data_IF_473233287397
#
_entry.id   IF_473233287397
#
_cell.length_a   1.000
_cell.length_b   1.000
_cell.length_c   1.000
_cell.angle_alpha   90.00
_cell.angle_beta   90.00
_cell.angle_gamma   90.00
#
_symmetry.space_group_name_H-M   'P 1'
#
loop_
_entity.id
_entity.type
_entity.pdbx_description
1 polymer ?
#
# COMPACT_ATOMS: atom_id res chain seq x y z
N UNK A 1 58.99 25.13 -14.68
CA UNK A 1 58.41 25.48 -13.45
C UNK A 1 56.87 25.02 -13.62
N UNK A 2 56.09 23.88 -14.07
CA UNK A 2 54.52 23.74 -14.16
C UNK A 2 54.45 22.17 -13.86
N UNK A 3 54.74 21.77 -12.44
CA UNK A 3 54.40 20.33 -12.31
C UNK A 3 53.55 20.50 -10.90
N UNK A 4 53.09 21.58 -10.11
CA UNK A 4 51.69 21.45 -9.52
C UNK A 4 50.92 21.72 -9.76
N UNK A 5 50.27 21.91 -10.97
CA UNK A 5 48.72 22.42 -11.44
C UNK A 5 48.20 20.79 -11.39
N UNK A 6 48.89 19.33 -12.23
CA UNK A 6 48.41 18.06 -12.40
C UNK A 6 48.56 17.24 -11.28
N UNK A 7 48.96 17.49 -10.37
CA UNK A 7 48.77 16.86 -8.90
C UNK A 7 47.75 17.26 -8.18
N UNK A 8 46.92 18.46 -8.35
CA UNK A 8 45.90 19.44 -7.67
C UNK A 8 44.91 18.26 -8.34
N UNK A 9 45.13 18.16 -9.56
CA UNK A 9 44.04 17.64 -10.48
C UNK A 9 43.33 15.83 -10.05
N UNK A 10 44.46 15.44 -9.88
CA UNK A 10 44.09 13.59 -9.87
C UNK A 10 43.66 14.01 -8.03
N UNK A 11 43.95 14.88 -7.29
CA UNK A 11 42.91 14.36 -6.12
C UNK A 11 41.90 14.62 -6.09
N UNK A 12 40.95 15.44 -6.64
CA UNK A 12 39.57 15.71 -7.32
C UNK A 12 39.13 14.25 -7.87
N UNK A 13 39.88 13.17 -8.50
CA UNK A 13 39.34 12.12 -8.94
C UNK A 13 39.50 11.08 -7.78
N UNK A 14 40.06 11.14 -6.77
CA UNK A 14 39.91 9.82 -5.96
C UNK A 14 38.78 9.58 -6.00
N UNK A 15 37.54 8.57 -6.62
CA UNK A 15 36.61 8.53 -6.06
C UNK A 15 36.53 8.20 -4.73
N UNK A 16 35.46 8.69 -3.87
CA UNK A 16 34.98 8.25 -2.63
C UNK A 16 34.84 6.74 -2.27
N UNK A 17 35.50 5.88 -1.89
CA UNK A 17 35.32 4.58 -1.70
C UNK A 17 34.16 5.26 -0.62
N UNK A 18 32.97 5.44 -1.00
CA UNK A 18 31.79 4.70 0.00
C UNK A 18 32.15 3.04 0.16
N UNK A 19 32.53 2.74 1.98
CA UNK A 19 32.72 1.70 2.18
C UNK A 19 31.26 1.83 2.77
N UNK A 20 30.26 0.87 1.67
CA UNK A 20 29.10 0.66 2.08
C UNK A 20 29.51 -0.56 3.72
N UNK A 21 29.37 0.23 4.49
CA UNK A 21 29.28 -0.66 5.82
C UNK A 21 28.03 -1.48 5.64
N UNK A 22 27.89 -2.81 4.97
CA UNK A 22 27.28 -3.94 4.80
C UNK A 22 27.08 -4.19 6.54
N UNK A 23 26.34 -3.60 6.91
CA UNK A 23 25.58 -4.35 7.94
C UNK A 23 25.15 -5.84 8.31
N UNK A 24 25.98 -6.41 9.08
CA UNK A 24 25.45 -8.06 9.54
C UNK A 24 24.00 -8.39 9.29
N UNK A 25 23.38 -9.20 8.69
CA UNK A 25 21.85 -9.16 8.61
C UNK A 25 21.65 -9.64 9.72
N UNK A 26 20.03 -9.28 10.54
CA UNK A 26 19.92 -9.80 11.67
C UNK A 26 19.89 -11.81 11.86
N UNK A 27 20.55 -12.45 12.66
CA UNK A 27 20.81 -13.50 12.75
C UNK A 27 18.96 -14.33 13.19
N UNK A 28 18.68 -15.22 12.45
CA UNK A 28 17.54 -16.18 12.34
C UNK A 28 17.46 -16.76 13.94
N UNK A 29 16.54 -16.11 15.01
CA UNK A 29 16.44 -17.63 16.25
C UNK A 29 16.02 -18.74 16.02
N UNK A 30 16.70 -19.82 16.92
CA UNK A 30 15.71 -20.82 17.21
C UNK A 30 14.32 -21.11 17.22
N UNK A 31 13.65 -21.22 16.90
CA UNK A 31 12.11 -21.48 17.09
C UNK A 31 12.34 -21.95 18.44
N UNK A 32 11.75 -21.52 19.49
CA UNK A 32 11.76 -21.89 20.91
C UNK A 32 10.18 -22.16 21.23
N UNK A 33 9.65 -21.40 21.25
CA UNK A 33 7.79 -21.32 21.16
C UNK A 33 7.67 -20.49 20.19
N UNK A 34 5.56 -20.94 20.13
CA UNK A 34 5.01 -20.21 18.85
C UNK A 34 5.17 -18.90 19.05
N UNK A 35 5.08 -18.13 20.21
CA UNK A 35 5.51 -17.11 20.17
C UNK A 35 6.66 -16.53 21.07
N UNK A 36 7.92 -15.73 20.43
CA UNK A 36 8.83 -15.44 20.52
C UNK A 36 9.18 -13.81 20.50
N UNK A 37 8.93 -13.68 21.77
CA UNK A 37 9.02 -11.50 21.92
C UNK A 37 10.36 -11.56 22.39
N UNK A 38 11.77 -11.26 20.97
CA UNK A 38 12.54 -10.60 21.21
C UNK A 38 13.15 -9.42 21.59
N UNK A 39 11.73 -8.21 21.56
CA UNK A 39 11.62 -6.99 21.85
C UNK A 39 11.21 -6.34 23.11
N UNK A 40 10.40 -7.54 24.05
CA UNK A 40 10.31 -7.11 25.56
C UNK A 40 8.69 -6.27 24.92
N UNK A 41 7.62 -6.09 23.90
CA UNK A 41 6.89 -5.88 23.77
C UNK A 41 5.56 -6.16 24.13
N UNK A 42 5.42 -7.32 24.52
CA UNK A 42 4.12 -7.95 25.16
C UNK A 42 4.49 -8.35 26.52
N UNK A 43 3.56 -7.99 27.47
CA UNK A 43 3.41 -8.70 28.76
C UNK A 43 3.73 -9.48 29.07
N UNK A 44 4.59 -10.35 29.78
CA UNK A 44 5.14 -11.83 29.85
C UNK A 44 3.81 -12.46 30.19
N UNK A 45 2.26 -12.26 30.68
CA UNK A 45 1.48 -13.03 30.93
C UNK A 45 0.61 -13.06 29.71
N UNK A 46 0.76 -12.42 28.86
CA UNK A 46 0.06 -12.17 27.32
C UNK A 46 0.61 -12.98 26.57
N UNK A 47 2.02 -12.81 26.58
CA UNK A 47 2.91 -14.19 25.70
C UNK A 47 2.74 -15.44 25.96
N UNK A 48 2.75 -15.79 27.29
CA UNK A 48 2.45 -17.14 27.62
C UNK A 48 1.30 -17.63 27.69
N UNK A 49 0.22 -16.69 27.98
CA UNK A 49 -1.46 -16.81 27.48
C UNK A 49 -1.36 -17.40 25.82
N UNK A 50 -0.74 -16.33 24.95
CA UNK A 50 -0.76 -16.62 23.43
C UNK A 50 0.21 -18.13 22.92
N UNK A 51 1.53 -18.14 23.71
CA UNK A 51 2.00 -19.21 23.55
C UNK A 51 0.96 -20.73 23.66
N UNK A 52 0.11 -20.60 25.04
CA UNK A 52 -0.54 -21.99 25.45
C UNK A 52 -2.09 -22.05 24.15
N UNK A 53 -2.16 -20.92 23.96
CA UNK A 53 -2.92 -21.03 23.02
C UNK A 53 -2.74 -21.38 21.44
N UNK A 54 -1.91 -21.04 21.16
CA UNK A 54 -1.17 -21.33 19.48
C UNK A 54 -0.72 -22.58 19.37
N UNK A 55 -0.25 -23.27 20.93
CA UNK A 55 0.07 -24.62 21.26
C UNK A 55 -1.44 -25.18 21.24
N UNK A 56 -2.14 -25.42 21.77
CA UNK A 56 -3.36 -26.25 21.85
C UNK A 56 -4.12 -25.81 20.25
N UNK A 57 -4.24 -24.95 19.55
CA UNK A 57 -4.43 -24.78 17.98
C UNK A 57 -4.09 -25.58 16.95
N UNK A 58 -2.82 -25.52 17.13
CA UNK A 58 -1.58 -26.72 16.61
C UNK A 58 -1.92 -27.98 16.82
N UNK A 59 -2.36 -28.39 18.23
CA UNK A 59 -2.63 -29.82 18.14
C UNK A 59 -3.92 -29.87 17.59
N UNK A 60 -4.95 -29.63 17.71
CA UNK A 60 -6.66 -29.68 17.28
C UNK A 60 -6.41 -29.80 15.88
N UNK A 61 -5.43 -28.38 15.22
CA UNK A 61 -5.60 -28.49 13.66
C UNK A 61 -4.58 -29.20 12.93
N UNK A 62 -3.57 -29.12 13.32
CA UNK A 62 -2.27 -29.46 12.95
C UNK A 62 -1.54 -28.24 12.04
N UNK A 63 -2.09 -27.33 11.84
CA UNK A 63 -1.74 -25.97 11.14
C UNK A 63 -0.76 -25.27 12.21
N UNK A 64 0.51 -24.78 11.78
CA UNK A 64 1.31 -23.81 12.98
C UNK A 64 1.35 -22.56 12.72
N UNK A 65 0.98 -21.87 13.60
CA UNK A 65 0.70 -20.00 13.99
C UNK A 65 2.30 -19.91 14.62
N UNK A 66 2.84 -18.69 14.41
CA UNK A 66 3.95 -18.69 15.02
C UNK A 66 4.13 -17.20 14.60
N UNK A 67 4.44 -16.25 16.04
CA UNK A 67 4.66 -15.27 16.65
C UNK A 67 5.83 -14.66 16.38
N UNK A 68 7.00 -13.89 15.81
CA UNK A 68 8.17 -13.52 16.44
C UNK A 68 8.28 -11.81 16.01
N UNK A 69 8.62 -11.59 17.47
CA UNK A 69 8.87 -10.18 17.64
C UNK A 69 10.10 -9.44 17.52
N UNK A 70 10.81 -8.71 17.28
CA UNK A 70 12.15 -8.52 16.80
C UNK A 70 12.58 -6.93 17.11
N UNK A 71 13.37 -6.66 17.78
CA UNK A 71 13.65 -4.91 17.90
C UNK A 71 13.73 -4.23 16.39
N UNK A 72 14.61 -4.58 14.95
CA UNK A 72 14.43 -4.53 13.95
C UNK A 72 15.12 -5.31 12.81
N UNK A 73 14.69 -5.61 12.25
CA UNK A 73 15.42 -6.13 10.80
C UNK A 73 16.25 -5.92 10.24
N UNK A 74 16.30 -4.17 10.06
CA UNK A 74 17.61 -3.56 9.49
C UNK A 74 18.77 -4.52 9.47
N UNK A 75 20.03 -4.61 8.34
CA UNK A 75 19.77 -3.55 7.05
C UNK A 75 19.20 -4.25 6.16
N UNK A 76 18.35 -5.13 6.75
CA UNK A 76 17.45 -6.10 5.61
C UNK A 76 15.62 -5.61 5.51
N UNK A 77 15.35 -6.06 4.75
CA UNK A 77 13.85 -5.36 4.88
C UNK A 77 13.20 -6.54 5.58
N UNK A 78 11.88 -6.37 5.85
CA UNK A 78 11.24 -6.75 6.87
C UNK A 78 10.57 -7.97 6.14
N UNK A 79 10.28 -8.05 4.50
CA UNK A 79 9.72 -9.36 3.80
C UNK A 79 11.28 -10.33 3.64
N UNK A 80 12.25 -9.81 3.15
CA UNK A 80 12.75 -10.55 2.99
C UNK A 80 13.52 -11.70 4.45
N UNK A 81 13.83 -10.84 5.50
CA UNK A 81 13.86 -10.92 6.75
C UNK A 81 12.85 -12.50 7.34
N UNK A 82 11.67 -12.18 7.14
CA UNK A 82 10.46 -13.23 7.03
C UNK A 82 10.86 -14.43 6.62
N UNK A 83 11.32 -14.33 5.29
CA UNK A 83 11.03 -15.34 4.03
C UNK A 83 12.20 -16.39 4.68
N UNK A 84 13.38 -15.52 5.28
CA UNK A 84 14.47 -16.52 5.58
C UNK A 84 14.46 -17.08 7.12
N UNK A 85 12.86 -16.63 8.29
CA UNK A 85 12.82 -17.02 9.12
C UNK A 85 11.89 -18.74 8.73
N UNK A 86 10.91 -18.01 7.84
CA UNK A 86 10.15 -19.32 7.62
C UNK A 86 10.87 -20.43 6.86
N UNK A 87 11.66 -19.90 6.30
CA UNK A 87 12.11 -20.66 5.37
C UNK A 87 13.49 -21.82 6.60
N UNK A 88 14.00 -21.18 7.74
CA UNK A 88 14.71 -21.71 8.65
C UNK A 88 13.49 -22.38 9.38
N UNK A 89 12.75 -22.27 10.05
CA UNK A 89 11.64 -22.89 11.14
C UNK A 89 10.96 -23.74 10.61
N UNK A 90 10.68 -23.73 8.95
CA UNK A 90 9.84 -24.76 8.39
C UNK A 90 8.14 -25.40 9.82
N UNK A 91 7.63 -23.87 9.54
CA UNK A 91 6.12 -24.22 9.80
C UNK A 91 5.35 -25.16 9.46
N UNK A 92 4.47 -25.56 10.15
CA UNK A 92 3.21 -26.36 9.61
C UNK A 92 3.71 -27.72 9.19
N UNK A 93 3.23 -28.66 8.61
CA UNK A 93 3.65 -30.20 8.31
C UNK A 93 4.21 -30.37 7.11
N UNK A 94 4.93 -31.28 7.22
CA UNK A 94 5.99 -31.70 5.96
C UNK A 94 4.86 -32.19 4.90
N UNK A 95 5.07 -31.32 3.99
CA UNK A 95 4.64 -31.72 2.65
C UNK A 95 3.15 -30.90 2.60
N UNK A 96 2.21 -30.72 3.31
CA UNK A 96 1.30 -29.84 3.48
C UNK A 96 1.56 -28.36 3.65
N UNK A 97 2.44 -27.67 4.32
CA UNK A 97 3.23 -26.43 4.21
C UNK A 97 2.60 -25.45 4.85
N UNK A 98 1.40 -25.90 5.74
CA UNK A 98 0.32 -25.31 6.86
C UNK A 98 0.46 -24.28 7.62
N UNK A 99 2.13 -23.52 7.79
CA UNK A 99 2.36 -22.82 8.63
C UNK A 99 2.18 -21.38 8.51
N UNK A 100 2.41 -20.88 8.88
CA UNK A 100 1.67 -19.11 9.09
C UNK A 100 3.00 -18.42 9.77
N UNK A 101 3.72 -17.65 9.62
CA UNK A 101 4.66 -16.34 10.52
C UNK A 101 4.45 -15.17 10.55
N UNK A 102 4.00 -14.50 11.71
CA UNK A 102 4.04 -13.26 11.91
C UNK A 102 4.89 -12.73 12.42
N UNK A 103 5.79 -11.67 11.60
CA UNK A 103 7.20 -11.33 11.85
C UNK A 103 6.78 -9.46 12.27
N UNK A 104 7.13 -8.98 13.55
CA UNK A 104 6.99 -7.48 13.88
C UNK A 104 7.86 -6.90 13.75
N UNK A 105 8.60 -5.78 13.13
CA UNK A 105 9.96 -5.23 13.76
C UNK A 105 9.20 -4.00 14.38
N UNK A 106 9.38 -3.94 15.55
CA UNK A 106 8.76 -2.65 16.31
C UNK A 106 9.80 -1.40 16.22
N UNK A 107 10.94 -1.50 16.02
CA UNK A 107 11.44 -0.27 15.82
C UNK A 107 11.17 0.18 14.70
N UNK A 108 11.20 -0.54 13.23
CA UNK A 108 10.78 -0.24 11.85
C UNK A 108 9.74 0.03 11.40
N UNK A 109 8.80 -0.22 12.77
CA UNK A 109 6.96 0.02 12.76
C UNK A 109 6.19 -0.79 11.53
N UNK A 110 7.09 -2.10 10.77
CA UNK A 110 7.00 -2.82 9.96
C UNK A 110 5.93 -4.25 10.65
N UNK A 111 5.78 -4.95 9.81
CA UNK A 111 4.83 -6.41 10.01
C UNK A 111 4.76 -6.74 8.90
N UNK A 112 4.64 -8.17 8.81
CA UNK A 112 4.91 -9.13 7.86
C UNK A 112 4.06 -10.70 7.97
N UNK A 113 2.96 -10.83 7.12
CA UNK A 113 2.85 -12.63 7.00
C UNK A 113 3.43 -13.54 6.22
N UNK A 114 4.26 -14.47 6.53
CA UNK A 114 4.52 -15.66 5.72
C UNK A 114 3.43 -16.64 5.78
N UNK A 115 2.89 -16.76 4.50
CA UNK A 115 1.95 -18.15 4.59
C UNK A 115 2.34 -19.19 4.22
N UNK A 116 2.51 -20.31 4.46
CA UNK A 116 2.71 -21.56 3.83
C UNK A 116 1.50 -21.99 2.96
N UNK A 117 2.21 -22.59 1.33
CA UNK A 117 1.66 -22.63 0.53
C UNK A 117 -0.10 -23.98 0.63
N UNK A 118 0.31 -24.69 1.91
CA UNK A 118 -1.09 -25.17 2.07
C UNK A 118 -2.13 -24.68 2.75
N UNK A 119 -1.66 -22.92 3.14
CA UNK A 119 -2.83 -21.96 4.05
C UNK A 119 -3.01 -20.94 2.81
N UNK A 120 -2.42 -20.82 1.52
CA UNK A 120 -2.99 -20.15 0.36
C UNK A 120 -4.47 -20.10 -0.18
N UNK A 121 -5.01 -21.09 -0.15
CA UNK A 121 -6.82 -20.77 -0.04
C UNK A 121 -7.25 -21.01 1.17
N UNK A 122 -6.98 -20.54 2.24
CA UNK A 122 -7.61 -20.46 2.79
C UNK A 122 -7.72 -18.92 3.56
N UNK A 123 -6.09 -18.55 3.43
CA UNK A 123 -5.31 -16.79 3.85
C UNK A 123 -4.55 -16.57 2.70
N UNK A 124 -5.43 -16.14 1.51
CA UNK A 124 -5.03 -15.33 0.45
C UNK A 124 -4.65 -13.99 0.44
N UNK A 125 -3.68 -13.40 -0.23
CA UNK A 125 -3.15 -12.13 -0.12
C UNK A 125 -3.91 -11.26 0.39
N UNK A 126 -5.34 -11.13 -0.29
CA UNK A 126 -5.49 -9.88 0.02
C UNK A 126 -6.47 -9.88 1.45
N UNK A 127 -6.58 -11.37 2.33
CA UNK A 127 -6.90 -11.41 3.50
C UNK A 127 -5.91 -11.03 4.42
N UNK A 128 -4.16 -11.80 4.11
CA UNK A 128 -2.86 -11.61 4.87
C UNK A 128 -3.16 -9.69 5.15
N UNK A 129 -3.02 -9.21 3.75
CA UNK A 129 -3.19 -7.73 3.63
C UNK A 129 -4.26 -7.09 4.40
N UNK A 130 -5.52 -7.27 5.06
CA UNK A 130 -6.61 -6.96 5.23
C UNK A 130 -6.27 -7.11 7.46
N UNK A 131 -5.19 -8.34 7.55
CA UNK A 131 -5.05 -8.68 9.05
C UNK A 131 -3.59 -7.15 9.04
N UNK A 132 -3.02 -7.31 8.37
CA UNK A 132 -2.32 -6.46 9.04
C UNK A 132 -2.32 -4.93 8.89
N UNK A 133 -3.61 -4.41 8.25
CA UNK A 133 -3.68 -3.06 8.21
C UNK A 133 -4.64 -2.75 8.53
N UNK A 134 -5.72 -3.42 8.46
CA UNK A 134 -7.27 -3.10 8.82
C UNK A 134 -7.45 -4.10 10.37
N UNK A 135 -6.63 -4.80 10.70
CA UNK A 135 -7.18 -5.78 12.26
C UNK A 135 -5.34 -5.20 13.51
N UNK A 136 -4.73 -5.43 12.71
CA UNK A 136 -3.56 -4.70 13.78
C UNK A 136 -3.38 -3.79 13.68
N UNK A 137 -2.87 -2.86 12.47
CA UNK A 137 -2.67 -1.64 12.37
C UNK A 137 -2.94 -0.76 13.21
N UNK A 138 -4.87 -0.62 13.38
CA UNK A 138 -5.47 0.16 14.61
C UNK A 138 -4.70 0.27 15.66
N UNK A 139 -4.68 -1.22 16.11
CA UNK A 139 -4.34 -1.00 17.84
C UNK A 139 -2.77 -0.59 18.01
N UNK A 140 -1.75 -1.05 16.80
CA UNK A 140 -0.76 -0.49 17.04
C UNK A 140 -0.44 0.68 17.18
N UNK A 141 -1.38 1.51 16.23
CA UNK A 141 -1.41 2.87 16.24
C UNK A 141 -1.35 3.47 17.49
N UNK A 142 -2.67 2.98 18.20
CA UNK A 142 -3.26 3.21 19.70
C UNK A 142 -2.30 2.62 20.69
N UNK A 143 -1.12 1.84 20.32
CA UNK A 143 0.12 2.12 20.95
C UNK A 143 -0.76 0.39 22.11
N UNK A 144 -1.43 -0.30 21.42
CA UNK A 144 -1.93 -1.43 22.18
C UNK A 144 -1.42 -2.81 21.36
N UNK A 145 -0.45 -2.97 21.58
CA UNK A 145 0.21 -4.05 21.05
C UNK A 145 -0.25 -5.62 21.04
N UNK A 146 -0.39 -5.89 22.75
CA UNK A 146 -1.18 -6.89 22.77
C UNK A 146 -2.09 -7.31 22.43
N UNK A 147 -3.42 -6.39 22.32
CA UNK A 147 -4.61 -6.43 21.67
C UNK A 147 -4.34 -6.90 19.89
N UNK A 148 -3.13 -5.76 19.69
CA UNK A 148 -3.00 -5.93 18.13
C UNK A 148 -2.50 -7.53 17.71
N UNK A 149 -1.14 -8.13 18.34
CA UNK A 149 -1.13 -9.23 17.76
C UNK A 149 -2.14 -10.45 18.02
N UNK A 150 -3.01 -10.11 19.85
CA UNK A 150 -4.01 -10.96 19.57
C UNK A 150 -5.00 -10.98 18.26
N UNK A 151 -5.65 -9.66 17.97
CA UNK A 151 -6.19 -9.98 16.93
C UNK A 151 -6.21 -10.41 15.55
N UNK A 152 -5.06 -10.57 15.67
CA UNK A 152 -4.27 -10.79 14.38
C UNK A 152 -4.19 -11.97 14.61
N UNK A 153 -3.97 -12.62 15.45
CA UNK A 153 -3.67 -14.27 15.63
C UNK A 153 -5.35 -14.75 15.58
N UNK A 154 -6.54 -13.99 15.98
CA UNK A 154 -7.92 -14.59 15.80
C UNK A 154 -8.04 -14.73 14.55
N UNK A 155 -7.67 -13.65 13.74
CA UNK A 155 -8.00 -13.45 12.73
C UNK A 155 -7.59 -14.94 11.61
N UNK A 156 -6.08 -15.06 11.96
CA UNK A 156 -5.34 -16.12 11.35
C UNK A 156 -6.78 -17.88 11.71
N UNK A 157 -6.55 -17.69 12.69
CA UNK A 157 -7.24 -18.90 13.51
C UNK A 157 -8.64 -19.22 12.85
N UNK A 158 -9.09 -18.07 12.55
CA UNK A 158 -10.66 -17.68 11.52
C UNK A 158 -10.95 -18.44 10.86
N UNK A 159 -9.79 -17.62 9.77
CA UNK A 159 -9.64 -17.83 8.22
C UNK A 159 -8.89 -19.55 8.26
N UNK A 160 -8.09 -20.15 8.77
CA UNK A 160 -7.38 -21.72 8.91
C UNK A 160 -9.01 -22.16 9.30
N UNK A 161 -9.63 -22.03 9.98
CA UNK A 161 -11.21 -23.55 10.43
C UNK A 161 -11.85 -22.98 9.45
N UNK A 162 -11.57 -22.19 8.31
CA UNK A 162 -12.85 -21.70 7.17
C UNK A 162 -13.66 -20.88 7.55
N UNK A 163 -14.02 -19.99 8.56
CA UNK A 163 -14.83 -19.37 8.92
C UNK A 163 -14.57 -17.99 8.24
N UNK A 164 -15.86 -16.87 7.77
CA UNK A 164 -15.68 -15.43 6.79
C UNK A 164 -15.05 -14.88 8.01
N UNK A 165 -13.94 -13.85 7.72
CA UNK A 165 -13.64 -12.89 8.57
C UNK A 165 -14.74 -11.98 7.86
N UNK A 166 -15.33 -10.77 9.06
CA UNK A 166 -15.83 -9.74 9.11
C UNK A 166 -15.65 -8.62 7.76
N UNK A 167 -16.93 -8.58 7.19
CA UNK A 167 -16.14 -7.21 5.90
C UNK A 167 -15.38 -6.43 6.50
N UNK A 168 -14.49 -5.92 5.94
CA UNK A 168 -13.69 -4.75 6.13
C UNK A 168 -14.89 -3.41 6.66
N UNK A 169 -14.67 -2.69 7.47
CA UNK A 169 -15.43 -1.83 7.66
C UNK A 169 -14.70 -0.62 6.72
N UNK A 170 -15.65 -0.09 5.64
CA UNK A 170 -15.18 1.21 4.76
C UNK A 170 -14.75 2.39 5.76
N UNK A 171 -14.04 2.44 7.16
CA UNK A 171 -13.18 3.48 7.39
C UNK A 171 -11.65 3.83 7.02
N UNK A 172 -12.15 4.52 5.81
CA UNK A 172 -10.92 5.28 5.13
C UNK A 172 -9.90 4.53 4.92
N UNK A 173 -9.81 3.59 4.28
CA UNK A 173 -8.55 2.97 3.54
C UNK A 173 -7.89 4.22 2.85
N UNK A 174 -6.59 5.03 3.58
CA UNK A 174 -5.92 6.10 2.71
C UNK A 174 -5.57 5.32 2.16
N UNK A 175 -6.19 4.62 1.08
CA UNK A 175 -6.02 4.43 -0.24
C UNK A 175 -5.54 6.36 -0.47
N UNK A 176 -3.66 6.44 -0.81
CA UNK A 176 -3.54 7.61 -1.53
C UNK A 176 -4.75 7.71 -2.54
N UNK A 177 -5.96 8.48 -2.32
CA UNK A 177 -6.40 8.95 -3.59
C UNK A 177 -5.66 9.80 -4.27
N UNK A 178 -5.59 9.38 -5.31
CA UNK A 178 -4.50 9.59 -6.06
C UNK A 178 -5.42 11.15 -6.83
N UNK A 179 -5.81 12.16 -5.93
CA UNK A 179 -6.64 13.41 -6.22
C UNK A 179 -6.56 13.32 -7.88
N UNK A 180 -7.41 13.10 -8.71
CA UNK A 180 -7.25 13.06 -9.94
C UNK A 180 -6.50 14.51 -10.27
N UNK A 181 -7.10 15.83 -9.20
CA UNK A 181 -6.45 16.85 -9.89
C UNK A 181 -5.27 17.36 -9.83
N UNK A 182 -4.10 16.26 -8.14
CA UNK A 182 -2.97 16.01 -8.32
C UNK A 182 -2.25 15.48 -9.63
N UNK A 183 -2.49 14.70 -10.32
CA UNK A 183 -2.10 14.04 -11.24
C UNK A 183 -2.49 14.74 -12.30
N UNK A 184 -3.45 15.78 -12.82
CA UNK A 184 -3.69 16.44 -13.86
C UNK A 184 -2.92 17.78 -13.42
N UNK A 185 -2.76 17.88 -12.62
CA UNK A 185 -1.53 19.15 -11.96
C UNK A 185 0.01 18.51 -12.79
N UNK A 186 0.22 17.38 -12.41
CA UNK A 186 1.70 16.97 -12.86
C UNK A 186 1.85 16.55 -13.84
N UNK A 187 0.89 16.15 -14.86
CA UNK A 187 0.90 16.16 -15.60
C UNK A 187 0.81 17.18 -16.95
N UNK A 188 0.48 18.17 -16.61
CA UNK A 188 0.21 19.60 -16.95
C UNK A 188 1.66 20.75 -16.73
N UNK A 189 2.10 20.06 -15.60
CA UNK A 189 3.55 20.77 -15.29
C UNK A 189 4.74 19.86 -16.40
N UNK A 190 4.55 18.49 -16.45
CA UNK A 190 5.73 17.48 -17.42
C UNK A 190 4.92 18.13 -18.84
N UNK A 191 3.60 18.14 -18.92
CA UNK A 191 3.94 18.53 -20.51
C UNK A 191 4.36 20.26 -20.63
N UNK A 192 4.03 20.79 -19.87
CA UNK A 192 4.36 22.49 -20.07
C UNK A 192 6.11 22.26 -20.32
N UNK A 193 6.60 21.28 -19.30
CA UNK A 193 8.54 21.74 -19.37
C UNK A 193 8.82 21.15 -20.46
N UNK A 194 8.06 19.84 -21.10
CA UNK A 194 8.59 19.29 -22.58
C UNK A 194 8.50 20.04 -23.59
N UNK A 195 7.01 20.47 -24.02
CA UNK A 195 7.21 21.75 -24.81
C UNK A 195 7.75 22.83 -24.64
N UNK A 196 8.46 23.09 -23.40
CA UNK A 196 9.26 24.68 -23.54
C UNK A 196 11.14 24.07 -23.86
N UNK A 197 11.08 22.53 -23.59
CA UNK A 197 12.25 21.88 -23.96
C UNK A 197 12.07 21.30 -25.69
N UNK A 198 11.08 21.41 -26.04
CA UNK A 198 11.20 21.34 -27.75
C UNK A 198 11.08 22.75 -28.56
N UNK A 199 10.46 23.48 -28.08
CA UNK A 199 10.25 25.48 -28.51
C UNK A 199 11.16 25.86 -28.45
N UNK A 200 12.06 26.03 -26.97
CA UNK A 200 13.17 26.33 -26.79
C UNK A 200 14.70 26.26 -27.29
N UNK A 201 14.56 25.25 -28.03
CA UNK A 201 15.53 24.62 -29.06
C UNK A 201 15.50 25.42 -30.59
N UNK A 202 14.36 26.30 -30.98
CA UNK A 202 14.41 26.56 -32.01
C UNK A 202 13.72 27.95 -32.70
N UNK A 203 13.76 28.50 -31.17
CA UNK A 203 13.68 30.13 -31.39
C UNK A 203 14.66 30.59 -30.58
N UNK A 204 15.57 30.76 -30.61
CA UNK A 204 17.19 31.10 -30.23
C UNK A 204 18.01 32.11 -31.17
N UNK A 205 17.64 32.35 -32.03
CA UNK A 205 17.67 33.38 -33.40
C UNK A 205 17.55 34.75 -33.77
N UNK A 206 16.25 34.86 -33.21
CA UNK A 206 15.73 36.43 -33.61
C UNK A 206 16.09 37.23 -32.22
N UNK A 207 16.23 38.01 -32.18
CA UNK A 207 16.67 38.95 -30.89
C UNK A 207 15.47 40.31 -31.38
N UNK A 208 14.57 41.14 -30.81
CA UNK A 208 14.07 41.91 -31.16
C UNK A 208 12.33 41.95 -31.02
N UNK A 209 11.62 41.27 -30.89
CA UNK A 209 10.20 41.16 -30.93
C UNK A 209 9.86 40.19 -29.38
N UNK A 210 10.97 40.04 -28.25
CA UNK A 210 10.42 38.79 -27.28
C UNK A 210 9.69 38.91 -26.82
N UNK A 211 9.02 40.12 -26.35
CA UNK A 211 8.05 40.28 -25.42
C UNK A 211 6.70 40.30 -25.35
N UNK A 212 5.98 40.45 -26.76
CA UNK A 212 4.62 40.68 -27.00
C UNK A 212 4.45 39.04 -27.27
N UNK A 213 5.96 38.20 -28.04
CA UNK A 213 5.12 37.00 -28.40
C UNK A 213 5.84 36.26 -27.34
N UNK A 214 6.27 36.45 -26.26
CA UNK A 214 6.21 35.35 -25.36
C UNK A 214 4.94 35.26 -24.07
N UNK A 215 4.18 36.40 -24.22
CA UNK A 215 2.84 36.91 -23.58
C UNK A 215 2.04 35.81 -24.28
N UNK A 216 1.86 36.15 -26.07
CA UNK A 216 1.11 35.55 -27.26
C UNK A 216 1.13 34.04 -26.88
N UNK A 217 2.62 33.46 -26.75
CA UNK A 217 2.79 32.02 -26.18
C UNK A 217 2.34 31.83 -25.17
N UNK A 218 2.25 32.37 -23.88
CA UNK A 218 2.04 31.96 -22.92
C UNK A 218 0.40 31.69 -22.76
N UNK A 219 -0.54 32.88 -23.15
CA UNK A 219 -1.77 32.84 -23.32
C UNK A 219 -2.35 31.61 -24.39
N UNK A 220 -1.47 31.33 -25.35
CA UNK A 220 -1.92 30.15 -26.34
C UNK A 220 -1.87 28.51 -25.77
N UNK A 221 -0.40 29.11 -24.74
CA UNK A 221 -0.41 27.57 -24.07
C UNK A 221 -1.32 27.21 -22.89
N UNK A 222 -1.57 28.39 -22.33
CA UNK A 222 -3.25 28.34 -21.37
C UNK A 222 -4.50 27.89 -22.33
N UNK A 223 -4.89 28.28 -23.31
CA UNK A 223 -5.54 27.64 -23.92
C UNK A 223 -5.52 26.58 -24.48
N UNK A 224 -4.00 25.92 -25.04
CA UNK A 224 -3.91 24.64 -25.79
C UNK A 224 -4.37 23.36 -24.19
N UNK A 225 -3.81 23.64 -23.14
CA UNK A 225 -3.54 22.71 -22.27
C UNK A 225 -5.25 22.43 -21.74
N UNK A 226 -5.90 23.78 -22.00
CA UNK A 226 -7.33 23.86 -21.19
C UNK A 226 -7.97 23.13 -22.33
N UNK A 227 -7.54 22.77 -23.47
CA UNK A 227 -8.98 22.23 -24.57
C UNK A 227 -8.22 20.61 -24.33
N UNK A 228 -6.58 20.37 -24.14
CA UNK A 228 -6.62 19.29 -24.54
C UNK A 228 -6.56 18.22 -23.09
N UNK A 229 -6.60 18.86 -22.37
CA UNK A 229 -7.44 18.58 -20.79
C UNK A 229 -8.79 18.08 -20.75
N UNK A 230 -9.35 19.16 -21.45
CA UNK A 230 -11.25 18.95 -21.42
C UNK A 230 -11.49 17.94 -22.88
N UNK A 231 -10.33 17.53 -23.64
CA UNK A 231 -10.61 16.30 -24.48
C UNK A 231 -10.03 14.88 -23.73
N UNK A 232 -9.41 15.12 -22.89
CA UNK A 232 -9.08 13.85 -22.11
C UNK A 232 -10.03 13.60 -21.11
N UNK A 233 -10.55 14.56 -20.44
CA UNK A 233 -12.21 14.31 -19.54
C UNK A 233 -13.09 14.00 -20.36
N UNK A 234 -13.71 13.91 -21.52
CA UNK A 234 -14.48 14.13 -22.32
C UNK A 234 -14.06 12.59 -23.25
N UNK A 235 -13.22 11.80 -23.04
CA UNK A 235 -12.63 10.82 -23.49
C UNK A 235 -13.00 10.04 -22.44
N UNK A 236 -12.52 10.42 -21.47
CA UNK A 236 -12.74 9.71 -20.01
C UNK A 236 -14.15 8.99 -19.60
N UNK A 237 -14.74 10.35 -19.43
CA UNK A 237 -15.89 10.68 -19.32
C UNK A 237 -16.87 9.21 -20.50
N UNK A 238 -16.52 8.98 -21.95
CA UNK A 238 -17.17 8.27 -22.92
C UNK A 238 -16.83 6.52 -22.30
N UNK A 239 -15.81 6.63 -22.19
CA UNK A 239 -14.84 5.29 -21.74
C UNK A 239 -15.88 4.80 -20.34
N UNK A 240 -15.63 5.79 -19.00
CA UNK A 240 -16.56 5.49 -17.81
C UNK A 240 -17.89 5.46 -17.71
N UNK A 241 -18.37 5.89 -19.27
CA UNK A 241 -19.87 6.17 -18.71
C UNK A 241 -21.12 5.19 -19.32
N UNK A 242 -20.37 3.57 -19.54
CA UNK A 242 -21.26 2.81 -19.73
C UNK A 242 -21.90 2.16 -18.51
N UNK A 243 -22.98 2.81 -18.36
CA UNK A 243 -23.97 2.70 -17.15
C UNK A 243 -24.18 3.36 -15.48
N UNK A 244 -25.17 4.55 -16.37
CA UNK A 244 -26.14 5.41 -15.39
C UNK A 244 -26.84 5.77 -16.48
N UNK A 245 -28.54 5.52 -16.97
CA UNK A 245 -28.95 6.39 -17.40
C UNK A 245 -29.55 7.90 -16.82
N UNK A 246 -28.93 9.12 -17.70
CA UNK A 246 -29.81 10.09 -17.63
C UNK A 246 -31.17 10.23 -17.92
N UNK A 247 -31.76 9.78 -16.77
CA UNK A 247 -33.43 10.16 -16.66
C UNK A 247 -33.51 11.73 -16.65
N UNK A 248 -33.49 12.16 -18.06
CA UNK A 248 -33.87 13.65 -18.30
C UNK A 248 -35.59 13.94 -17.60
N UNK A 249 -35.77 14.76 -16.58
CA UNK A 249 -37.43 14.54 -16.19
C UNK A 249 -38.19 15.80 -17.32
N UNK A 250 -38.75 15.21 -17.99
CA UNK A 250 -39.29 15.98 -18.67
C UNK A 250 -40.46 16.50 -17.63
N UNK A 251 -40.55 18.00 -17.82
CA UNK A 251 -41.14 19.15 -17.59
C UNK A 251 -42.65 18.96 -18.67
N UNK A 252 -43.37 18.22 -18.11
CA UNK A 252 -44.91 18.04 -18.68
C UNK A 252 -46.29 18.78 -17.61
N UNK A 253 -46.83 19.53 -18.19
CA UNK A 253 -47.77 20.74 -18.21
C UNK A 253 -49.33 19.69 -18.01
N UNK A 254 -49.91 20.29 -17.32
CA UNK A 254 -51.10 20.28 -16.97
C UNK A 254 -52.47 19.80 -17.58
N UNK A 255 -52.98 18.78 -16.71
CA UNK A 255 -54.79 18.32 -17.65
C UNK A 255 -55.00 17.71 -16.88
N UNK A 256 -56.65 18.70 -16.17
CA UNK A 256 -57.88 18.51 -15.48
C UNK A 256 -58.86 17.69 -16.12
N UNK A 257 -59.04 16.85 -15.17
CA UNK A 257 -60.65 15.94 -15.52
C UNK A 257 -61.12 14.90 -14.53
N UNK A 258 -61.15 14.52 -13.74
CA UNK A 258 -62.72 14.60 -13.74
C UNK A 258 -63.08 12.89 -13.39
N UNK A 259 -64.14 12.86 -12.28
CA UNK A 259 -65.28 12.47 -12.35
C UNK A 259 -65.53 11.16 -11.97
N UNK A 260 -66.17 9.94 -11.44
CA UNK A 260 -66.91 9.39 -11.81
C UNK A 260 -66.55 8.04 -10.33
N UNK A 261 -67.51 8.27 -8.99
CA UNK A 261 -68.79 6.77 -8.96
C UNK A 261 -68.30 5.51 -9.36
N UNK A 262 -68.69 4.84 -8.01
CA UNK A 262 -69.10 3.69 -7.91
C UNK A 262 -68.50 2.49 -7.40
N UNK A 263 -68.69 1.32 -6.40
CA UNK A 263 -69.99 1.59 -5.58
C UNK A 263 -69.86 -0.45 -5.45
N UNK A 264 -69.75 -0.82 -4.25
CA UNK A 264 -70.84 -1.82 -3.75
C UNK A 264 -69.60 -3.05 -3.68
N UNK A 265 -69.46 -3.84 -2.25
CA UNK A 265 -70.46 -5.27 -2.77
C UNK A 265 -69.52 -6.13 -2.99
N UNK A 266 -69.64 -7.09 -1.42
CA UNK A 266 -69.44 -8.22 -1.18
C UNK A 266 -68.56 -8.97 -0.16
#
# INVERSE_FOLDING_TARGET
MRLPALLLFCLFWLPSLLLAVEGDVQAVPPLTAPVMDLADLLPAADESALNTRLQAFSAENGSQIAVLIVPTTQPEDIFSYSFRVAESWKLGRKGIDDGVLLVIAVKDRKNNLQIGYGLEGAIPDARAKQILQDIIRPHFQAGDFSSGVNAGVDALITLIKGENLPEPSEEDNGSTQQNPVMIAIIIGIMAGVFLRALLGRTLGGLSGGGIALTLALVLGAALGTAIFVAVIVLIFSLISGGGRGLGAGGLGRGGFGGGGFGGGGG
#
